data_IF_995555569380
#
_entry.id   IF_995555569380
#
_cell.length_a   1.000
_cell.length_b   1.000
_cell.length_c   1.000
_cell.angle_alpha   90.00
_cell.angle_beta   90.00
_cell.angle_gamma   90.00
#
_symmetry.space_group_name_H-M   'P 1'
#
loop_
_entity.id
_entity.type
_entity.pdbx_description
1 polymer ?
#
# COMPACT_ATOMS: atom_id res chain seq x y z
N UNK A 1 -70.28 69.45 24.58
CA UNK A 1 -69.79 68.07 23.95
C UNK A 1 -69.03 68.73 22.46
N UNK A 2 -68.15 67.32 21.82
CA UNK A 2 -66.77 67.72 21.58
C UNK A 2 -66.67 68.00 20.38
N UNK A 3 -65.21 68.00 19.75
CA UNK A 3 -64.25 67.28 19.27
C UNK A 3 -63.14 68.18 19.24
N UNK A 4 -62.52 67.20 19.11
CA UNK A 4 -60.93 66.72 19.27
C UNK A 4 -60.25 66.40 18.51
N UNK A 5 -58.75 67.34 18.54
CA UNK A 5 -57.46 67.09 18.20
C UNK A 5 -56.92 67.45 16.42
N UNK A 6 -56.07 68.38 16.33
CA UNK A 6 -54.88 68.05 15.31
C UNK A 6 -54.00 67.32 14.88
N UNK A 7 -52.87 66.97 14.37
CA UNK A 7 -52.70 67.47 12.52
C UNK A 7 -51.86 66.47 11.84
N UNK A 8 -51.67 66.40 10.55
CA UNK A 8 -50.29 66.18 9.99
C UNK A 8 -50.11 66.80 8.49
N UNK A 9 -49.36 67.46 8.04
CA UNK A 9 -48.66 68.10 7.53
C UNK A 9 -47.93 66.31 6.72
N UNK A 10 -47.66 66.82 5.21
CA UNK A 10 -46.57 66.44 4.59
C UNK A 10 -46.66 66.13 3.32
N UNK A 11 -46.54 66.98 2.47
CA UNK A 11 -46.06 67.68 1.05
C UNK A 11 -45.53 66.05 0.35
N UNK A 12 -45.98 65.62 -0.58
CA UNK A 12 -44.93 64.13 -1.62
C UNK A 12 -44.70 65.14 -2.66
N UNK A 13 -43.33 65.49 -3.17
CA UNK A 13 -42.92 65.11 -4.54
C UNK A 13 -41.91 63.80 -4.59
N UNK A 14 -41.46 63.22 -5.93
CA UNK A 14 -40.68 62.96 -6.65
C UNK A 14 -40.93 61.33 -7.33
N UNK A 15 -41.23 61.60 -8.72
CA UNK A 15 -40.92 60.18 -9.19
C UNK A 15 -39.56 59.65 -9.28
N UNK A 16 -39.95 57.90 -9.25
CA UNK A 16 -38.77 57.15 -9.24
C UNK A 16 -38.96 56.40 -10.19
N UNK A 17 -37.94 56.37 -11.09
CA UNK A 17 -37.73 55.92 -12.16
C UNK A 17 -37.02 54.62 -12.05
N UNK A 18 -37.88 53.35 -12.47
CA UNK A 18 -38.06 52.04 -12.20
C UNK A 18 -36.56 51.94 -13.07
N UNK A 19 -35.36 51.26 -11.87
CA UNK A 19 -34.33 50.47 -12.62
C UNK A 19 -34.40 48.74 -12.33
N UNK A 20 -34.00 48.55 -13.81
CA UNK A 20 -34.25 46.88 -13.65
C UNK A 20 -33.23 46.08 -12.93
N UNK A 21 -33.76 45.39 -12.32
CA UNK A 21 -32.69 44.53 -11.27
C UNK A 21 -31.62 43.78 -12.24
N UNK A 22 -30.32 44.34 -11.52
CA UNK A 22 -29.38 43.62 -11.90
C UNK A 22 -29.02 42.06 -11.93
N UNK A 23 -29.23 42.01 -12.83
CA UNK A 23 -28.65 40.14 -12.73
C UNK A 23 -27.54 40.13 -11.82
N UNK A 24 -27.36 38.78 -11.21
CA UNK A 24 -26.20 38.21 -10.29
C UNK A 24 -25.01 37.75 -10.92
N UNK A 25 -24.16 39.14 -10.69
CA UNK A 25 -22.48 38.67 -11.61
C UNK A 25 -22.23 37.70 -10.95
N UNK A 26 -21.81 36.83 -11.81
CA UNK A 26 -20.59 35.68 -11.85
C UNK A 26 -20.03 35.57 -11.23
N UNK A 27 -19.47 35.22 -9.84
CA UNK A 27 -18.53 35.26 -9.22
C UNK A 27 -17.39 34.40 -9.36
N UNK A 28 -16.56 34.44 -10.65
CA UNK A 28 -16.07 33.95 -11.17
C UNK A 28 -14.69 34.72 -11.31
N UNK A 29 -14.23 35.05 -10.08
CA UNK A 29 -13.48 36.22 -9.75
C UNK A 29 -12.16 35.18 -8.65
N UNK A 30 -12.35 34.59 -7.92
CA UNK A 30 -11.60 33.97 -6.70
C UNK A 30 -10.84 32.50 -6.71
N UNK A 31 -10.96 31.76 -7.72
CA UNK A 31 -10.70 30.46 -8.24
C UNK A 31 -9.32 30.20 -8.68
N UNK A 32 -8.82 31.17 -9.04
CA UNK A 32 -7.52 31.05 -9.44
C UNK A 32 -6.22 31.18 -8.31
N UNK A 33 -7.05 32.04 -6.99
CA UNK A 33 -5.66 31.94 -5.32
C UNK A 33 -6.44 31.07 -4.51
N UNK A 34 -7.18 30.31 -4.83
CA UNK A 34 -7.55 29.39 -3.73
C UNK A 34 -7.08 27.88 -4.33
N UNK A 35 -6.81 28.12 -5.67
CA UNK A 35 -6.10 26.70 -6.30
C UNK A 35 -4.85 26.53 -6.17
N UNK A 36 -3.83 27.53 -6.06
CA UNK A 36 -2.75 27.85 -5.34
C UNK A 36 -2.24 27.85 -3.63
N UNK A 37 -3.25 27.51 -3.13
CA UNK A 37 -3.40 27.56 -1.54
C UNK A 37 -3.56 25.75 -1.72
N UNK A 38 -4.81 25.55 -2.00
CA UNK A 38 -4.96 24.32 -2.07
C UNK A 38 -4.49 23.23 -2.67
N UNK A 39 -3.89 23.50 -3.97
CA UNK A 39 -2.49 22.93 -4.75
C UNK A 39 -1.74 22.65 -3.86
N UNK A 40 -1.05 23.05 -3.02
CA UNK A 40 -0.32 22.66 -1.89
C UNK A 40 -0.26 21.51 -0.61
N UNK A 41 -1.75 21.72 -0.80
CA UNK A 41 -2.00 19.98 0.14
C UNK A 41 -2.31 19.07 -0.86
N UNK A 42 -3.00 19.51 -2.29
CA UNK A 42 -3.40 18.19 -3.15
C UNK A 42 -1.68 17.66 -3.56
N UNK A 43 -0.83 18.48 -3.37
CA UNK A 43 0.35 18.23 -4.28
C UNK A 43 1.34 17.05 -3.45
N UNK A 44 1.00 17.11 -1.95
CA UNK A 44 1.04 16.78 -1.05
C UNK A 44 0.89 15.13 -0.82
N UNK A 45 -0.41 15.39 -0.47
CA UNK A 45 -1.25 14.05 -1.33
C UNK A 45 -0.66 13.46 -2.33
N UNK A 46 -0.91 13.96 -3.42
CA UNK A 46 -0.09 13.23 -4.79
C UNK A 46 1.46 12.72 -4.50
N UNK A 47 2.33 13.60 -3.81
CA UNK A 47 3.81 13.06 -3.46
C UNK A 47 3.81 12.11 -2.56
N UNK A 48 2.69 12.02 -1.43
CA UNK A 48 2.62 10.99 -0.83
C UNK A 48 2.23 9.48 -1.67
N UNK A 49 1.59 9.27 -2.46
CA UNK A 49 0.61 8.75 -3.11
C UNK A 49 2.21 8.38 -3.73
N UNK A 50 2.68 9.05 -4.76
CA UNK A 50 3.90 8.47 -5.32
C UNK A 50 5.04 8.15 -4.79
N UNK A 51 5.10 8.46 -3.74
CA UNK A 51 6.22 7.62 -2.51
C UNK A 51 6.04 6.31 -2.33
N UNK A 52 4.88 6.25 -2.16
CA UNK A 52 4.28 4.97 -1.78
C UNK A 52 4.06 4.33 -2.82
N UNK A 53 4.17 4.25 -4.10
CA UNK A 53 3.96 3.76 -5.10
C UNK A 53 5.48 3.52 -5.31
N UNK A 54 6.43 4.43 -5.25
CA UNK A 54 7.84 4.05 -5.42
C UNK A 54 8.75 3.03 -4.46
N UNK A 55 8.38 3.23 -3.39
CA UNK A 55 8.93 2.15 -1.87
C UNK A 55 7.94 0.92 -1.97
N UNK A 56 6.86 1.04 -2.24
CA UNK A 56 6.07 -0.05 -3.09
C UNK A 56 6.89 -1.02 -4.24
N UNK A 57 7.10 -0.24 -5.01
CA UNK A 57 7.94 -0.74 -6.52
C UNK A 57 8.88 -1.31 -5.85
N UNK A 58 10.22 -0.28 -5.15
CA UNK A 58 11.36 -1.22 -4.83
C UNK A 58 11.03 -2.59 -3.90
N UNK A 59 10.26 -2.20 -2.69
CA UNK A 59 9.89 -3.70 -2.29
C UNK A 59 9.17 -4.97 -2.62
N UNK A 60 8.34 -4.80 -3.97
CA UNK A 60 7.90 -5.61 -4.49
C UNK A 60 9.04 -6.26 -5.36
N UNK A 61 9.92 -5.73 -5.77
CA UNK A 61 11.14 -6.40 -6.40
C UNK A 61 11.64 -7.02 -5.47
N UNK A 62 12.06 -7.00 -4.78
CA UNK A 62 12.41 -7.82 -3.23
C UNK A 62 11.57 -9.48 -3.05
N UNK A 63 10.40 -9.21 -3.35
CA UNK A 63 9.81 -10.54 -3.73
C UNK A 63 10.16 -11.55 -5.00
N UNK A 64 11.38 -11.78 -4.20
CA UNK A 64 11.62 -12.87 -4.64
C UNK A 64 10.93 -14.12 -5.33
N UNK A 65 10.88 -14.36 -6.65
CA UNK A 65 10.03 -15.06 -7.25
C UNK A 65 9.94 -16.37 -6.66
N UNK A 66 9.29 -16.67 -5.43
CA UNK A 66 9.49 -17.82 -4.97
C UNK A 66 8.38 -18.81 -5.61
N UNK A 67 8.76 -19.67 -6.39
CA UNK A 67 7.72 -20.36 -7.54
C UNK A 67 7.63 -21.91 -6.25
N UNK A 68 5.92 -21.84 -5.98
CA UNK A 68 5.43 -22.92 -5.23
C UNK A 68 5.92 -24.28 -6.76
N UNK A 69 6.66 -25.81 -5.82
CA UNK A 69 7.05 -26.77 -6.52
C UNK A 69 6.15 -27.49 -5.35
N UNK A 70 6.02 -28.47 -6.71
CA UNK A 70 5.40 -30.19 -5.85
C UNK A 70 6.95 -30.39 -4.78
N UNK A 71 5.87 -31.36 -4.14
CA UNK A 71 6.63 -32.42 -3.44
C UNK A 71 7.56 -33.02 -4.18
N UNK A 72 7.32 -33.87 -5.32
CA UNK A 72 7.72 -34.47 -6.33
C UNK A 72 8.97 -33.67 -7.22
N UNK A 73 9.22 -32.61 -7.43
CA UNK A 73 9.56 -32.01 -7.67
C UNK A 73 11.12 -31.70 -6.95
N UNK A 74 10.32 -30.87 -5.60
CA UNK A 74 11.35 -31.24 -4.63
C UNK A 74 12.32 -32.34 -4.50
N UNK A 75 11.95 -33.57 -4.31
CA UNK A 75 12.71 -35.05 -4.66
C UNK A 75 13.77 -35.13 -5.35
N UNK A 76 13.51 -34.31 -6.56
CA UNK A 76 14.15 -34.50 -7.87
C UNK A 76 14.91 -33.36 -7.56
N UNK A 77 15.33 -32.18 -7.46
CA UNK A 77 16.15 -31.68 -6.59
C UNK A 77 17.18 -31.58 -5.45
N UNK A 78 16.32 -32.42 -4.36
CA UNK A 78 17.05 -33.25 -3.53
C UNK A 78 18.21 -34.26 -3.83
N UNK A 79 17.64 -35.25 -4.86
CA UNK A 79 18.81 -36.56 -5.31
C UNK A 79 19.46 -35.63 -6.32
N UNK A 80 19.22 -34.64 -6.97
CA UNK A 80 19.92 -33.99 -7.58
C UNK A 80 21.55 -33.40 -7.07
N UNK A 81 21.51 -33.18 -5.95
CA UNK A 81 22.05 -32.00 -4.68
C UNK A 81 21.93 -30.28 -5.33
N UNK A 82 21.55 -30.33 -6.10
CA UNK A 82 21.22 -28.84 -6.27
C UNK A 82 20.55 -28.26 -5.49
N UNK A 83 20.14 -28.27 -4.42
CA UNK A 83 20.29 -27.54 -3.10
C UNK A 83 20.87 -27.01 -2.06
N UNK A 84 21.15 -25.96 -2.71
CA UNK A 84 22.33 -25.21 -1.46
C UNK A 84 22.07 -24.91 0.23
N UNK A 85 20.56 -24.22 0.30
CA UNK A 85 20.03 -23.70 1.74
C UNK A 85 18.34 -24.25 1.78
N UNK A 86 18.16 -24.48 2.72
CA UNK A 86 16.65 -24.48 2.91
C UNK A 86 16.43 -23.97 4.30
N UNK A 87 15.38 -22.94 3.82
CA UNK A 87 14.66 -22.33 5.61
C UNK A 87 13.57 -23.23 5.67
N UNK A 88 13.06 -23.95 6.96
CA UNK A 88 12.25 -24.24 7.00
C UNK A 88 11.12 -23.55 8.11
N UNK A 89 9.81 -23.57 7.57
CA UNK A 89 9.31 -22.44 8.41
C UNK A 89 7.69 -23.16 8.62
N UNK A 90 7.88 -24.10 9.87
CA UNK A 90 6.37 -24.99 10.08
C UNK A 90 6.18 -26.06 8.80
N UNK A 91 5.33 -26.13 8.42
CA UNK A 91 4.98 -27.01 6.93
C UNK A 91 5.82 -26.81 5.58
N UNK A 92 6.03 -25.28 5.77
CA UNK A 92 6.28 -24.19 4.03
C UNK A 92 8.25 -24.88 4.43
N UNK A 93 8.73 -25.39 3.21
CA UNK A 93 9.71 -25.59 3.25
C UNK A 93 10.56 -24.57 1.98
N UNK A 94 11.07 -23.70 2.06
CA UNK A 94 11.89 -22.78 1.45
C UNK A 94 13.50 -23.04 0.85
N UNK A 95 13.31 -23.56 -0.27
CA UNK A 95 14.40 -24.01 -0.44
C UNK A 95 15.10 -22.77 -1.70
N UNK A 96 16.51 -22.90 -1.44
CA UNK A 96 17.63 -22.04 -2.62
C UNK A 96 18.23 -22.91 -3.69
N UNK A 97 18.47 -23.11 -5.02
CA UNK A 97 18.61 -23.51 -5.78
C UNK A 97 20.25 -23.49 -6.43
N UNK A 98 21.37 -24.35 -6.17
CA UNK A 98 23.02 -23.95 -6.80
C UNK A 98 22.36 -23.37 -8.37
N UNK A 99 21.83 -23.92 -8.85
CA UNK A 99 21.18 -23.93 -10.68
C UNK A 99 20.28 -23.75 -10.80
N UNK A 100 19.84 -22.76 -11.28
CA UNK A 100 18.20 -21.92 -11.68
C UNK A 100 17.54 -23.07 -12.24
N UNK A 101 16.66 -23.40 -11.62
CA UNK A 101 15.38 -24.43 -12.78
C UNK A 101 15.12 -23.96 -13.52
N UNK A 102 14.05 -24.39 -14.47
CA UNK A 102 12.91 -24.23 -15.39
C UNK A 102 11.60 -24.52 -14.80
N UNK A 103 10.60 -24.30 -14.71
CA UNK A 103 9.41 -24.53 -15.01
C UNK A 103 8.57 -23.96 -15.37
N UNK A 104 8.06 -25.07 -16.22
CA UNK A 104 6.87 -24.92 -17.56
C UNK A 104 5.14 -25.06 -16.98
N UNK A 105 5.32 -23.35 -16.59
CA UNK A 105 3.84 -23.10 -15.49
C UNK A 105 3.08 -22.14 -16.91
N UNK A 106 1.50 -22.41 -16.30
CA UNK A 106 0.95 -21.77 -17.44
C UNK A 106 0.83 -21.52 -18.65
N UNK A 107 1.96 -22.10 -19.35
CA UNK A 107 2.05 -21.82 -21.01
C UNK A 107 3.72 -20.83 -20.67
N UNK A 108 4.33 -20.51 -19.57
CA UNK A 108 5.04 -19.72 -19.69
C UNK A 108 6.61 -20.58 -19.05
N UNK A 109 7.79 -20.37 -19.33
CA UNK A 109 9.12 -20.40 -18.83
C UNK A 109 9.03 -19.68 -18.02
N UNK A 110 9.11 -20.32 -16.69
CA UNK A 110 9.52 -19.27 -15.38
C UNK A 110 10.74 -19.70 -14.81
N UNK A 111 11.92 -19.22 -14.81
CA UNK A 111 13.51 -19.34 -14.16
C UNK A 111 13.05 -19.08 -12.73
N UNK A 112 13.70 -20.02 -12.23
CA UNK A 112 13.58 -20.14 -10.35
C UNK A 112 14.80 -20.04 -10.09
N UNK A 113 15.12 -19.48 -8.74
CA UNK A 113 16.72 -20.21 -8.03
C UNK A 113 15.60 -20.35 -6.89
N UNK A 114 14.85 -19.85 -6.24
CA UNK A 114 14.41 -19.97 -4.76
C UNK A 114 12.53 -20.43 -4.97
N UNK A 115 12.62 -21.29 -4.38
CA UNK A 115 11.39 -22.45 -4.32
C UNK A 115 10.50 -22.39 -3.02
N UNK A 116 9.31 -22.71 -2.93
CA UNK A 116 8.42 -23.04 -1.78
C UNK A 116 7.99 -24.54 -2.28
N UNK A 117 7.58 -25.58 -0.85
CA UNK A 117 7.62 -26.79 -1.18
C UNK A 117 6.84 -26.55 -0.10
N UNK A 118 5.34 -26.93 0.47
CA UNK A 118 4.46 -27.55 1.16
C UNK A 118 5.04 -29.00 1.22
N UNK A 119 5.03 -29.08 2.87
CA UNK A 119 5.81 -31.00 3.26
C UNK A 119 4.31 -31.32 3.44
N UNK A 120 3.98 -32.54 3.25
CA UNK A 120 3.09 -32.97 3.94
C UNK A 120 2.60 -33.39 5.65
N UNK A 121 3.66 -33.21 6.15
CA UNK A 121 4.15 -33.05 7.67
C UNK A 121 5.15 -32.07 7.24
N UNK A 122 5.25 -31.91 8.87
CA UNK A 122 6.43 -31.18 9.64
C UNK A 122 7.83 -32.21 9.99
N UNK A 123 9.04 -31.52 9.30
CA UNK A 123 10.03 -31.82 8.99
C UNK A 123 10.36 -31.89 10.68
N UNK A 124 10.74 -33.47 11.32
CA UNK A 124 11.35 -33.65 12.52
C UNK A 124 13.17 -33.34 12.22
N UNK A 125 13.25 -33.13 14.05
CA UNK A 125 14.73 -32.90 13.68
C UNK A 125 15.54 -34.39 13.08
N UNK A 126 15.22 -35.26 13.17
CA UNK A 126 16.11 -36.29 12.55
C UNK A 126 15.83 -36.22 10.37
N UNK A 127 14.78 -35.75 10.31
CA UNK A 127 14.99 -35.64 8.81
C UNK A 127 15.94 -34.78 8.37
N UNK A 128 15.59 -33.40 9.08
CA UNK A 128 16.78 -32.50 9.01
C UNK A 128 17.65 -33.00 8.62
N UNK A 129 17.79 -33.78 9.79
CA UNK A 129 19.71 -34.28 9.78
C UNK A 129 19.97 -35.22 8.82
N UNK A 130 19.26 -35.80 8.47
CA UNK A 130 19.20 -36.79 7.46
C UNK A 130 19.63 -36.11 5.72
N UNK A 131 18.79 -34.84 5.60
CA UNK A 131 18.87 -34.21 4.83
C UNK A 131 20.54 -33.32 4.71
N UNK A 132 20.39 -32.73 6.12
CA UNK A 132 22.08 -32.12 6.38
C UNK A 132 23.10 -33.74 6.10
N UNK A 133 23.32 -34.76 6.38
CA UNK A 133 24.09 -35.63 6.66
C UNK A 133 24.11 -36.28 5.00
N UNK A 134 23.25 -36.80 4.66
CA UNK A 134 23.15 -37.81 3.21
C UNK A 134 23.39 -36.53 1.84
N UNK A 135 22.87 -35.78 2.24
CA UNK A 135 22.51 -34.29 1.01
C UNK A 135 23.37 -33.30 1.23
N UNK A 136 24.25 -33.36 2.05
CA UNK A 136 24.91 -32.02 2.31
C UNK A 136 24.33 -30.48 2.79
N UNK A 137 22.71 -30.84 3.10
CA UNK A 137 22.23 -29.90 2.88
C UNK A 137 22.24 -28.62 4.08
N UNK A 138 22.52 -27.51 3.86
CA UNK A 138 22.31 -26.11 4.77
C UNK A 138 21.13 -25.73 5.20
N UNK A 139 20.36 -26.23 6.40
CA UNK A 139 18.99 -26.19 7.21
C UNK A 139 19.11 -25.12 8.14
N UNK A 140 18.24 -24.20 7.60
CA UNK A 140 17.74 -23.58 8.65
C UNK A 140 16.33 -23.38 9.76
N UNK A 141 16.15 -23.73 10.69
CA UNK A 141 14.80 -23.71 11.01
C UNK A 141 14.42 -21.57 11.79
N UNK A 142 13.46 -21.51 11.18
CA UNK A 142 12.99 -20.32 11.29
C UNK A 142 11.61 -20.31 11.92
N UNK A 143 11.63 -19.49 13.40
CA UNK A 143 10.16 -19.04 13.62
C UNK A 143 9.24 -18.06 12.30
N UNK A 144 8.16 -18.56 12.62
CA UNK A 144 7.18 -17.65 10.98
C UNK A 144 7.41 -16.29 11.61
N UNK A 145 8.11 -15.68 11.01
CA UNK A 145 8.78 -13.97 11.25
C UNK A 145 7.24 -13.34 10.20
N UNK A 146 6.68 -13.99 9.52
CA UNK A 146 6.00 -13.10 7.85
C UNK A 146 5.17 -12.25 9.02
N UNK A 147 4.61 -12.69 10.21
CA UNK A 147 3.57 -11.54 11.21
C UNK A 147 3.72 -10.07 11.11
N UNK A 148 5.21 -9.83 11.50
CA UNK A 148 5.82 -8.51 12.13
C UNK A 148 5.63 -7.67 10.47
N UNK A 149 6.36 -7.87 9.35
CA UNK A 149 6.85 -7.43 8.34
C UNK A 149 5.35 -7.12 7.28
N UNK A 150 4.27 -8.20 7.46
CA UNK A 150 2.96 -8.00 7.23
C UNK A 150 2.13 -6.21 7.77
N UNK A 151 2.30 -6.75 9.32
CA UNK A 151 2.07 -5.34 9.71
C UNK A 151 2.65 -3.76 9.30
N UNK A 152 3.85 -3.81 9.64
CA UNK A 152 4.57 -2.86 8.66
C UNK A 152 4.55 -2.42 7.27
N UNK A 153 3.85 -2.97 6.69
CA UNK A 153 2.73 -2.72 5.61
C UNK A 153 2.28 -1.70 5.61
N UNK A 154 0.67 -2.31 6.51
CA UNK A 154 -0.35 -1.97 6.92
C UNK A 154 -0.22 -0.33 7.89
N UNK A 155 1.19 -0.59 8.78
CA UNK A 155 1.29 0.79 9.58
C UNK A 155 1.86 1.31 8.81
N UNK A 156 2.95 1.81 7.53
CA UNK A 156 3.22 3.07 6.90
C UNK A 156 2.29 4.04 6.52
N UNK A 157 1.36 3.24 5.92
CA UNK A 157 0.35 4.72 5.86
C UNK A 157 -0.38 5.07 6.50
N UNK A 158 -0.55 4.43 8.28
CA UNK A 158 -1.20 4.96 9.00
C UNK A 158 -0.29 5.68 10.06
N UNK A 159 0.90 5.68 10.02
CA UNK A 159 2.09 6.41 10.37
C UNK A 159 2.20 7.64 9.44
N UNK A 160 2.01 7.85 8.09
CA UNK A 160 2.36 8.87 7.17
C UNK A 160 1.03 9.43 8.26
N UNK A 161 -0.63 8.81 8.04
CA UNK A 161 -1.45 10.17 8.07
C UNK A 161 -1.22 10.73 9.64
N UNK A 162 -0.73 9.83 10.70
CA UNK A 162 -0.65 10.74 11.76
C UNK A 162 0.67 10.96 11.95
N UNK A 163 1.76 11.15 11.24
CA UNK A 163 2.61 12.67 11.40
C UNK A 163 2.50 13.35 10.69
N UNK A 164 1.68 13.63 9.78
CA UNK A 164 1.19 14.03 9.00
C UNK A 164 -0.28 15.42 9.90
N UNK A 165 -0.72 14.60 10.81
CA UNK A 165 -1.83 15.06 12.11
C UNK A 165 -0.78 15.93 12.69
N UNK A 166 0.04 15.06 13.15
CA UNK A 166 1.11 15.20 14.65
C UNK A 166 1.78 17.03 13.96
N UNK A 167 2.07 16.91 12.43
CA UNK A 167 3.16 18.25 11.37
C UNK A 167 1.93 19.05 11.90
N UNK A 168 0.90 19.38 11.25
CA UNK A 168 -0.40 20.51 11.28
C UNK A 168 -0.79 20.62 12.84
N UNK A 169 -0.91 19.91 14.07
CA UNK A 169 -1.64 20.30 15.23
C UNK A 169 -0.66 21.02 15.49
N UNK A 170 0.72 20.73 15.79
CA UNK A 170 2.37 21.57 16.48
C UNK A 170 2.55 22.81 15.72
N UNK A 171 1.59 23.29 14.02
CA UNK A 171 1.67 24.58 13.74
C UNK A 171 0.72 25.52 13.52
#
# INVERSE_FOLDING_TARGET
MPDRKRPKKDTRPGGQRRRPPRAPQDDNGDEGFQWRRASRTLLFWVLIILASIWVSQRLSVSQSREVTVSYSEFTKHLEKKNIVSAQIRGREFHGVLREPATISGRGRLETYQRFKVVLPEEPSSELAQKWINDYGLQVEFKPESRYLWNYVGYLLPLVLIFAMWLFFVRR
#
